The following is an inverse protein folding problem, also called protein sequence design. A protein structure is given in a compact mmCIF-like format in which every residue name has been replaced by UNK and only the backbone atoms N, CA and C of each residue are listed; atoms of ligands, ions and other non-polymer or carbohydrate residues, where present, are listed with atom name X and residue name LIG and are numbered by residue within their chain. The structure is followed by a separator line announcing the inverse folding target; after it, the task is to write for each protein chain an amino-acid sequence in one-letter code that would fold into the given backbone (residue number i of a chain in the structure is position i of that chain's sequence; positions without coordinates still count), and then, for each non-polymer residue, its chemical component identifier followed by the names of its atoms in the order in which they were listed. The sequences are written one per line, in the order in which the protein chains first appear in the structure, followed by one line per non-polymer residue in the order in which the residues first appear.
data_IF_911231059327
#
_entry.id   IF_911231059327
#
_cell.length_a   1.000
_cell.length_b   1.000
_cell.length_c   1.000
_cell.angle_alpha   90.00
_cell.angle_beta   90.00
_cell.angle_gamma   90.00
#
_symmetry.space_group_name_H-M   'P 1'
#
loop_
_entity.id
_entity.type
_entity.pdbx_description
1 polymer ?
#
# COMPACT_ATOMS: atom_id res chain seq x y z
N UNK A 1 20.05 3.13 -5.92
CA UNK A 1 18.87 3.93 -6.15
C UNK A 1 17.76 2.51 -5.49
N UNK A 2 16.68 3.08 -4.40
CA UNK A 2 15.69 1.83 -4.60
C UNK A 2 14.50 2.18 -5.09
N UNK A 3 14.08 1.56 -5.66
CA UNK A 3 12.67 1.38 -6.24
C UNK A 3 11.68 0.89 -5.18
N UNK A 4 10.58 1.90 -5.01
CA UNK A 4 9.48 2.24 -4.02
C UNK A 4 7.93 1.55 -5.12
N UNK A 5 7.33 1.40 -4.18
CA UNK A 5 5.73 1.23 -4.75
C UNK A 5 4.92 2.00 -3.52
N UNK A 6 4.16 2.97 -4.08
CA UNK A 6 3.49 3.73 -2.96
C UNK A 6 2.18 2.99 -3.44
N UNK A 7 1.04 2.86 -2.33
CA UNK A 7 -0.18 3.08 -2.31
C UNK A 7 -0.72 3.67 -1.62
N UNK A 8 -1.47 4.59 -1.99
CA UNK A 8 -2.30 5.77 -2.11
C UNK A 8 -3.78 5.28 -1.57
N UNK A 9 -4.47 6.07 -0.26
CA UNK A 9 -5.50 5.93 0.55
C UNK A 9 -6.73 6.96 -0.60
N UNK A 10 -7.73 5.68 -0.93
CA UNK A 10 -8.87 6.40 -1.06
C UNK A 10 -8.88 7.70 -2.30
N UNK A 11 -7.38 7.41 -3.31
CA UNK A 11 -7.23 8.74 -4.50
C UNK A 11 -8.55 8.32 -5.33
N UNK A 12 -9.10 9.29 -6.00
CA UNK A 12 -10.25 8.57 -7.24
C UNK A 12 -11.14 7.95 -6.65
N UNK A 13 -11.15 8.60 -5.06
CA UNK A 13 -12.97 7.81 -4.88
C UNK A 13 -13.94 8.84 -4.01
N UNK A 14 -15.19 8.81 -3.74
CA UNK A 14 -15.40 9.81 -3.27
C UNK A 14 -15.99 11.16 -3.70
N UNK A 15 -15.89 11.48 -4.93
CA UNK A 15 -15.83 12.64 -5.53
C UNK A 15 -14.34 13.21 -5.51
N UNK A 16 -13.28 12.64 -5.29
CA UNK A 16 -12.19 12.99 -5.11
C UNK A 16 -11.37 12.62 -6.75
N UNK A 17 -11.25 12.91 -7.84
CA UNK A 17 -10.26 12.61 -8.39
C UNK A 17 -8.50 13.46 -9.11
N UNK A 18 -8.02 12.60 -9.27
CA UNK A 18 -7.15 13.14 -9.50
C UNK A 18 -6.61 11.99 -10.85
N UNK A 19 -6.01 13.10 -11.73
CA UNK A 19 -5.60 12.25 -13.35
C UNK A 19 -4.23 12.24 -13.24
N UNK A 20 -3.98 10.78 -13.53
CA UNK A 20 -2.87 9.79 -13.59
C UNK A 20 -1.52 11.17 -13.98
N UNK A 21 -1.46 11.69 -14.78
CA UNK A 21 -0.72 12.48 -15.20
C UNK A 21 -0.06 13.57 -14.52
N UNK A 22 -0.63 14.09 -13.29
CA UNK A 22 -1.20 15.29 -12.58
C UNK A 22 -0.53 14.09 -11.74
N UNK A 23 -0.50 12.97 -11.09
CA UNK A 23 0.07 12.71 -10.06
C UNK A 23 1.56 11.72 -10.25
N UNK A 24 1.12 11.86 -11.51
CA UNK A 24 3.48 11.18 -12.14
C UNK A 24 4.11 12.87 -11.37
N UNK A 25 3.30 13.80 -11.65
CA UNK A 25 3.96 15.07 -12.30
C UNK A 25 4.61 15.47 -10.52
N UNK A 26 2.94 15.56 -9.84
CA UNK A 26 3.62 15.50 -8.17
C UNK A 26 4.94 14.65 -8.03
N UNK A 27 4.40 13.29 -7.96
CA UNK A 27 5.67 12.66 -7.30
C UNK A 27 7.68 13.09 -8.31
N UNK A 28 6.93 13.43 -9.47
CA UNK A 28 8.63 14.08 -9.55
C UNK A 28 9.09 15.55 -9.29
N UNK A 29 8.10 15.92 -9.22
CA UNK A 29 8.62 17.25 -8.50
C UNK A 29 8.83 17.28 -7.41
N UNK A 30 8.60 15.79 -6.58
CA UNK A 30 9.53 15.12 -5.61
C UNK A 30 10.90 15.25 -5.46
N UNK A 31 11.81 14.96 -6.67
CA UNK A 31 13.02 14.44 -7.32
C UNK A 31 12.98 13.31 -7.31
N UNK A 32 11.84 12.37 -7.25
CA UNK A 32 12.04 11.26 -7.54
C UNK A 32 12.09 10.17 -9.20
N UNK A 33 12.44 9.79 -9.36
CA UNK A 33 12.85 9.36 -10.75
C UNK A 33 11.92 7.82 -11.47
N UNK A 34 11.93 7.43 -12.82
CA UNK A 34 10.80 6.27 -12.99
C UNK A 34 9.95 6.20 -12.35
N UNK A 35 8.93 7.42 -12.49
CA UNK A 35 8.14 7.72 -12.07
C UNK A 35 6.81 6.87 -12.93
N UNK A 36 6.08 6.20 -12.55
CA UNK A 36 4.99 5.42 -13.48
C UNK A 36 3.92 4.91 -12.38
N UNK A 37 2.13 5.32 -12.87
CA UNK A 37 1.46 4.75 -12.73
C UNK A 37 0.87 3.48 -12.75
N UNK A 38 0.55 2.99 -12.00
CA UNK A 38 -0.54 1.16 -12.42
C UNK A 38 -1.73 1.58 -11.83
N UNK A 39 -2.70 1.47 -12.90
CA UNK A 39 -4.24 1.49 -12.64
C UNK A 39 -4.92 3.02 -11.90
N UNK A 40 -5.89 3.53 -12.00
CA UNK A 40 -6.58 4.44 -11.13
C UNK A 40 -7.11 4.53 -9.93
N UNK A 41 -6.59 3.23 -9.37
CA UNK A 41 -6.41 3.14 -7.38
C UNK A 41 -5.36 3.65 -7.13
N UNK A 42 -4.58 4.63 -7.82
CA UNK A 42 -3.69 5.37 -7.17
C UNK A 42 -1.85 4.47 -6.43
N UNK A 43 -1.68 3.64 -7.31
CA UNK A 43 -0.55 2.74 -7.09
C UNK A 43 0.55 4.12 -7.91
N UNK A 44 1.50 4.07 -7.10
CA UNK A 44 2.97 5.08 -8.17
C UNK A 44 4.49 4.64 -7.64
N UNK A 45 4.54 3.67 -8.67
CA UNK A 45 6.26 3.13 -9.13
C UNK A 45 7.10 4.54 -8.95
N UNK A 46 8.41 4.66 -8.29
CA UNK A 46 9.69 5.22 -8.28
C UNK A 46 10.64 4.53 -7.61
N UNK A 47 11.77 5.71 -8.02
CA UNK A 47 12.77 5.54 -7.52
C UNK A 47 13.24 6.65 -7.15
N UNK A 48 14.15 6.67 -5.56
CA UNK A 48 14.88 7.30 -5.37
C UNK A 48 15.97 7.12 -4.56
N UNK A 49 17.07 7.82 -4.16
CA UNK A 49 18.30 8.05 -3.51
C UNK A 49 18.00 7.99 -1.79
N UNK A 50 16.74 8.24 -1.46
CA UNK A 50 16.65 8.34 -0.40
C UNK A 50 16.51 6.86 0.78
N UNK A 51 16.44 7.09 1.84
CA UNK A 51 16.79 5.89 2.51
C UNK A 51 15.87 5.30 3.78
N UNK A 52 14.96 6.62 4.17
CA UNK A 52 14.36 5.98 4.89
C UNK A 52 13.12 6.74 4.78
N UNK A 53 12.01 4.98 4.98
CA UNK A 53 10.96 4.92 4.15
C UNK A 53 9.81 5.83 4.78
N UNK A 54 10.14 5.89 6.46
CA UNK A 54 8.85 6.70 6.99
C UNK A 54 9.12 7.83 6.92
N UNK A 55 9.91 8.71 6.36
CA UNK A 55 10.50 9.87 6.37
C UNK A 55 9.60 10.07 4.91
N UNK A 56 10.13 9.33 3.90
CA UNK A 56 9.14 9.66 2.26
C UNK A 56 7.76 9.45 2.89
N UNK A 57 6.68 8.45 2.97
CA UNK A 57 5.98 8.76 3.51
C UNK A 57 5.24 9.93 3.86
N UNK A 58 5.83 10.59 4.70
CA UNK A 58 5.39 11.77 5.06
C UNK A 58 5.65 12.95 4.21
N UNK A 59 6.79 12.95 3.49
CA UNK A 59 7.28 13.72 2.36
C UNK A 59 5.92 13.51 1.82
N UNK A 60 5.70 12.64 0.99
CA UNK A 60 4.60 12.42 -0.22
C UNK A 60 3.07 13.04 0.40
N UNK A 61 2.94 12.31 1.40
CA UNK A 61 1.64 12.75 1.65
C UNK A 61 1.34 14.84 1.92
N UNK A 62 2.33 15.22 3.04
CA UNK A 62 2.69 16.91 2.64
C UNK A 62 2.28 17.18 1.17
N UNK A 63 3.08 16.73 0.48
CA UNK A 63 3.12 16.83 -1.08
C UNK A 63 1.82 16.92 -1.94
N UNK A 64 1.18 15.74 -1.67
CA UNK A 64 -0.27 15.49 -1.77
C UNK A 64 -1.02 16.50 -1.15
N UNK A 65 -1.37 16.35 -0.13
CA UNK A 65 -2.04 17.60 0.50
C UNK A 65 -1.80 19.07 0.32
N UNK A 66 -0.71 19.43 -0.01
CA UNK A 66 -0.54 20.53 -0.21
C UNK A 66 -1.27 20.51 -2.15
N UNK A 67 -0.95 19.65 -2.68
CA UNK A 67 -1.40 19.86 -4.04
C UNK A 67 -2.74 19.51 -4.35
N UNK A 68 -3.43 18.56 -3.48
CA UNK A 68 -5.02 18.00 -3.74
C UNK A 68 -5.88 18.80 -2.73
N UNK A 69 -5.38 19.29 -1.94
CA UNK A 69 -6.50 19.88 -0.82
C UNK A 69 -7.37 19.18 0.21
N UNK A 70 -6.53 17.90 0.60
CA UNK A 70 -7.22 16.72 1.11
C UNK A 70 -6.03 15.57 1.64
N UNK A 71 -5.77 15.06 2.61
CA UNK A 71 -5.02 14.31 2.84
C UNK A 71 -5.21 12.82 2.16
N UNK A 72 -3.96 12.29 1.87
CA UNK A 72 -3.98 11.04 1.39
C UNK A 72 -3.16 10.24 2.08
N UNK A 73 -3.67 9.22 2.67
CA UNK A 73 -2.61 8.15 3.60
C UNK A 73 -1.16 7.30 2.20
N UNK A 74 -0.36 7.35 2.51
CA UNK A 74 0.81 6.65 1.90
C UNK A 74 1.31 4.98 2.88
N UNK A 75 1.15 4.52 1.58
CA UNK A 75 2.15 3.20 2.24
C UNK A 75 3.26 2.89 1.63
N UNK A 76 4.17 3.10 2.03
CA UNK A 76 5.81 2.36 0.78
C UNK A 76 5.47 0.61 1.47
N UNK A 77 6.33 0.44 0.08
CA UNK A 77 7.16 -1.20 0.10
C UNK A 77 7.63 -1.02 -1.13
N UNK A 78 9.32 -1.42 -0.67
CA UNK A 78 10.36 -1.72 -1.65
C UNK A 78 9.47 -2.79 -2.79
N UNK A 79 10.09 -3.02 -3.93
CA UNK A 79 10.18 -3.87 -4.86
C UNK A 79 10.30 -5.32 -4.47
N UNK A 80 11.38 -5.54 -3.51
CA UNK A 80 11.29 -6.77 -2.63
C UNK A 80 10.19 -7.23 -1.43
N UNK A 81 10.10 -6.05 -1.07
CA UNK A 81 8.74 -6.44 -0.09
C UNK A 81 7.16 -6.74 -0.96
N UNK A 82 6.91 -6.34 -1.51
CA UNK A 82 6.21 -6.39 -2.72
C UNK A 82 6.31 -7.46 -2.99
N UNK A 83 7.21 -8.06 -3.81
CA UNK A 83 7.76 -10.06 -4.26
C UNK A 83 6.95 -10.30 -3.40
N UNK A 84 8.03 -10.60 -2.01
CA UNK A 84 7.46 -11.19 -0.95
C UNK A 84 6.14 -11.35 -0.37
N UNK A 85 5.41 -10.22 -0.46
CA UNK A 85 4.20 -10.30 -0.50
C UNK A 85 3.11 -11.30 -1.19
N UNK A 86 3.71 -10.54 -2.69
CA UNK A 86 2.68 -11.96 -3.55
C UNK A 86 3.06 -13.50 -3.37
N UNK A 87 4.48 -13.86 -2.62
CA UNK A 87 4.52 -14.48 -2.63
C UNK A 87 4.34 -15.49 -1.70
N UNK A 88 3.51 -14.77 -0.78
CA UNK A 88 3.32 -14.93 0.77
C UNK A 88 2.18 -16.21 0.25
N UNK A 89 2.03 -17.10 1.24
CA UNK A 89 1.16 -18.47 1.23
C UNK A 89 0.47 -18.73 2.84
N UNK A 90 -0.03 -17.29 3.72
CA UNK A 90 -0.28 -17.51 5.35
C UNK A 90 -1.92 -18.50 5.06
N UNK A 91 -2.47 -18.99 4.17
CA UNK A 91 -3.76 -19.65 4.26
C UNK A 91 -3.43 -21.09 3.48
N UNK A 92 -1.94 -21.47 2.96
CA UNK A 92 -1.82 -22.33 1.75
C UNK A 92 -1.92 -22.05 0.77
N UNK A 93 -1.46 -23.09 0.10
CA UNK A 93 -1.76 -22.76 -1.56
C UNK A 93 -2.54 -22.17 -2.21
N UNK A 94 -3.31 -24.34 -1.64
CA UNK A 94 -5.13 -24.54 -2.30
C UNK A 94 -6.36 -24.06 -1.67
N UNK A 95 -5.99 -23.59 -0.43
CA UNK A 95 -7.00 -22.62 -0.40
C UNK A 95 -6.99 -21.06 -1.17
N UNK A 96 -5.86 -20.69 -0.84
CA UNK A 96 -6.23 -19.87 -1.33
C UNK A 96 -6.81 -18.91 -3.08
N UNK A 97 -6.03 -20.11 -3.57
CA UNK A 97 -6.51 -20.73 -5.43
C UNK A 97 -7.89 -20.53 -5.16
N UNK A 98 -8.50 -21.52 -4.60
CA UNK A 98 -10.15 -21.78 -4.45
C UNK A 98 -11.24 -20.61 -4.14
N UNK A 99 -10.32 -19.44 -3.18
CA UNK A 99 -11.08 -18.32 -2.40
C UNK A 99 -11.68 -17.59 -3.74
N UNK A 100 -13.21 -17.06 -3.32
CA UNK A 100 -13.68 -16.39 -4.47
C UNK A 100 -12.84 -14.68 -4.30
N UNK A 101 -12.20 -13.85 -2.97
CA UNK A 101 -11.41 -13.54 -3.14
C UNK A 101 -9.76 -13.68 -2.02
N UNK A 102 -9.12 -12.71 -2.41
CA UNK A 102 -8.00 -12.68 -1.93
C UNK A 102 -7.16 -11.72 -1.74
N UNK A 103 -7.39 -11.32 -0.38
CA UNK A 103 -7.03 -9.45 0.02
C UNK A 103 -6.03 -9.27 1.00
N UNK A 104 -4.79 -8.49 0.75
CA UNK A 104 -3.69 -8.09 1.43
C UNK A 104 -4.24 -6.19 1.99
N UNK A 105 -4.19 -5.76 3.21
CA UNK A 105 -3.79 -4.59 3.64
C UNK A 105 -2.44 -4.18 4.02
N UNK A 106 -2.20 -3.29 3.65
CA UNK A 106 -0.88 -2.82 4.02
C UNK A 106 -1.41 -1.92 5.23
N UNK A 107 -0.38 -2.16 5.85
CA UNK A 107 -0.39 -0.88 7.59
C UNK A 107 0.83 -0.22 7.69
N UNK A 108 1.12 1.00 8.02
CA UNK A 108 2.42 1.78 7.84
C UNK A 108 3.27 1.18 9.52
N UNK A 109 3.05 0.33 10.16
CA UNK A 109 3.68 -0.25 11.00
C UNK A 109 2.99 -1.57 11.31
N UNK A 110 3.38 -2.40 12.21
CA UNK A 110 3.07 -3.69 12.19
C UNK A 110 1.81 -3.59 13.48
N UNK A 111 0.67 -4.57 13.71
CA UNK A 111 -0.36 -4.19 14.48
C UNK A 111 0.41 -4.30 15.75
N UNK A 112 -0.18 -3.29 16.85
CA UNK A 112 0.40 -3.87 18.38
C UNK A 112 -0.32 -5.40 18.82
N UNK A 113 0.23 -5.83 19.66
CA UNK A 113 0.39 -7.58 19.97
C UNK A 113 -0.96 -7.31 20.76
N UNK A 114 -2.08 -6.10 21.17
CA UNK A 114 -3.50 -6.25 21.90
C UNK A 114 -4.22 -6.53 20.50
N UNK A 115 -3.93 -6.08 19.13
CA UNK A 115 -4.61 -6.12 17.93
C UNK A 115 -4.92 -7.30 17.21
N UNK A 116 -3.53 -8.01 17.41
CA UNK A 116 -3.38 -9.34 16.88
C UNK A 116 -4.53 -10.20 17.07
N UNK A 117 -4.76 -10.63 18.14
CA UNK A 117 -5.89 -11.65 18.53
C UNK A 117 -7.15 -11.04 18.18
N UNK A 118 -7.49 -9.46 18.04
CA UNK A 118 -8.69 -8.98 17.61
C UNK A 118 -8.99 -9.24 16.41
N UNK A 119 -7.96 -9.01 15.20
CA UNK A 119 -7.84 -9.19 13.71
C UNK A 119 -8.14 -10.94 13.60
N UNK A 120 -7.77 -11.52 14.35
CA UNK A 120 -7.64 -13.20 13.85
C UNK A 120 -9.12 -13.56 14.76
N UNK A 121 -10.03 -12.72 15.58
CA UNK A 121 -11.33 -12.90 16.17
C UNK A 121 -12.38 -12.41 14.88
N UNK A 122 -12.16 -11.97 14.41
CA UNK A 122 -13.17 -11.53 13.00
C UNK A 122 -13.36 -12.65 12.42
N UNK A 123 -12.73 -13.38 12.09
CA UNK A 123 -12.72 -14.96 11.11
C UNK A 123 -14.23 -15.58 11.65
N UNK A 124 -14.69 -15.57 10.41
CA UNK A 124 -16.05 -16.22 10.21
C UNK A 124 -16.06 -17.66 9.31
N UNK A 125 -17.04 -18.01 9.06
CA UNK A 125 -16.64 -19.42 8.08
C UNK A 125 -16.53 -19.22 6.30
N UNK A 126 -16.63 -17.97 6.43
CA UNK A 126 -16.04 -17.56 4.60
C UNK A 126 -14.70 -16.17 5.44
N UNK A 127 -14.57 -16.00 5.85
CA UNK A 127 -13.30 -14.97 6.07
C UNK A 127 -12.51 -15.74 7.39
N UNK A 128 -11.31 -15.71 6.72
CA UNK A 128 -9.90 -16.15 7.58
C UNK A 128 -9.11 -14.65 7.18
N UNK A 129 -8.66 -14.51 8.47
CA UNK A 129 -7.08 -13.48 8.64
C UNK A 129 -5.84 -13.99 9.13
N UNK A 130 -5.03 -13.28 8.40
CA UNK A 130 -3.49 -13.36 9.14
C UNK A 130 -2.79 -12.02 9.08
N UNK A 131 -1.93 -12.28 10.00
CA UNK A 131 -1.23 -11.51 10.33
C UNK A 131 0.24 -11.55 10.14
N UNK A 132 1.01 -10.86 8.76
CA UNK A 132 2.57 -10.95 8.55
C UNK A 132 3.07 -9.53 8.98
N UNK A 133 3.70 -9.06 9.84
CA UNK A 133 4.50 -7.76 10.07
C UNK A 133 3.82 -6.75 9.51
N UNK A 134 3.59 -5.89 8.91
CA UNK A 134 3.16 -4.70 8.33
C UNK A 134 1.81 -5.22 7.58
N UNK A 135 1.28 -6.68 7.39
CA UNK A 135 0.74 -6.91 6.49
C UNK A 135 -0.65 -7.55 6.73
N UNK A 136 -1.92 -7.38 6.73
CA UNK A 136 -2.93 -8.55 7.20
C UNK A 136 -3.69 -8.92 5.69
N UNK A 137 -3.33 -10.25 5.62
CA UNK A 137 -4.19 -11.28 4.41
C UNK A 137 -5.13 -11.87 4.79
N UNK A 138 -6.81 -11.06 3.96
CA UNK A 138 -7.75 -11.45 4.39
C UNK A 138 -8.34 -12.48 2.91
N UNK A 139 -8.51 -13.99 3.47
CA UNK A 139 -9.41 -14.73 2.23
C UNK A 139 -10.94 -15.08 2.81
#
# INVERSE_FOLDING_TARGET
MTRYIAFLRAINVGGHTVKMEDLRELFRSLGFTGVETFIASGNVVFGTRARAAAGLERTIETRLREALGYEVATFLRTAAEVAAVAQCQPFGADEQRSAAAFSVAFLSQPPGPPSVPLIHGLRTEIDDFQVRGREVYWL
#
